data_IF_628709085016
#
_entry.id   IF_628709085016
#
_cell.length_a   1.000
_cell.length_b   1.000
_cell.length_c   1.000
_cell.angle_alpha   90.00
_cell.angle_beta   90.00
_cell.angle_gamma   90.00
#
_symmetry.space_group_name_H-M   'P 1'
#
loop_
_entity.id
_entity.type
_entity.pdbx_description
1 polymer ?
#
# COMPACT_ATOMS: atom_id res chain seq x y z
N UNK A 1 -6.31 13.05 8.68
CA UNK A 1 -5.45 11.87 7.63
C UNK A 1 -4.99 11.03 7.99
N UNK A 2 -5.33 9.61 7.54
CA UNK A 2 -4.41 8.61 8.19
C UNK A 2 -3.09 8.37 7.83
N UNK A 3 -2.22 7.66 9.02
CA UNK A 3 -0.85 7.76 8.52
C UNK A 3 -0.60 6.10 8.37
N UNK A 4 0.20 5.51 7.55
CA UNK A 4 0.15 4.17 7.29
C UNK A 4 1.84 4.03 7.27
N UNK A 5 2.23 4.21 8.44
CA UNK A 5 3.74 3.13 8.20
C UNK A 5 3.70 2.26 7.53
N UNK A 6 5.20 1.66 6.78
CA UNK A 6 4.67 0.49 6.04
C UNK A 6 5.72 -0.35 5.86
N UNK A 7 5.44 -1.89 6.14
CA UNK A 7 6.51 -2.71 6.21
C UNK A 7 6.82 -3.53 4.73
N UNK A 8 7.63 -3.53 4.44
CA UNK A 8 7.98 -4.60 3.00
C UNK A 8 8.56 -6.32 3.97
N UNK A 9 8.13 -7.43 3.55
CA UNK A 9 8.41 -8.72 4.03
C UNK A 9 8.94 -9.31 2.69
N UNK A 10 10.24 -9.72 2.95
CA UNK A 10 11.03 -10.67 2.39
C UNK A 10 11.82 -11.72 3.04
N UNK A 11 11.99 -13.27 2.58
CA UNK A 11 12.77 -14.08 3.70
C UNK A 11 11.93 -13.36 4.89
N UNK A 12 11.16 -13.65 5.53
CA UNK A 12 10.86 -13.57 7.13
C UNK A 12 11.14 -12.21 7.70
N UNK A 13 12.13 -10.77 6.74
CA UNK A 13 12.62 -9.74 7.33
C UNK A 13 12.31 -9.09 6.69
N UNK A 14 12.21 -7.07 7.32
CA UNK A 14 11.75 -6.35 6.69
C UNK A 14 12.86 -5.61 5.92
N UNK A 15 12.21 -5.47 4.47
CA UNK A 15 12.89 -4.99 3.57
C UNK A 15 12.64 -3.91 2.78
N UNK A 16 13.42 -3.24 2.08
CA UNK A 16 13.49 -1.82 1.41
C UNK A 16 13.67 -1.88 0.30
N UNK A 17 13.01 -2.11 -1.32
CA UNK A 17 13.38 -2.02 -2.41
C UNK A 17 13.20 -0.67 -2.94
N UNK A 18 14.34 -0.51 -4.10
CA UNK A 18 14.83 0.58 -4.83
C UNK A 18 13.85 0.68 -6.09
N UNK A 19 12.89 1.10 -6.26
CA UNK A 19 12.13 1.40 -7.41
C UNK A 19 11.67 -0.31 -7.50
N UNK A 20 11.18 -0.69 -6.36
CA UNK A 20 10.64 -2.15 -6.36
C UNK A 20 11.92 -3.56 -7.07
N UNK A 21 13.06 -2.90 -7.44
CA UNK A 21 13.71 -3.90 -7.97
C UNK A 21 14.24 -4.84 -6.75
N UNK A 22 14.21 -5.90 -6.93
CA UNK A 22 14.65 -7.29 -5.92
C UNK A 22 16.12 -7.39 -5.75
N UNK A 23 16.97 -7.30 -6.58
CA UNK A 23 18.56 -7.31 -6.33
C UNK A 23 19.05 -6.19 -5.48
N UNK A 24 18.26 -4.73 -5.78
CA UNK A 24 18.86 -3.82 -4.93
C UNK A 24 17.79 -3.53 -3.10
N UNK A 25 18.03 -4.21 -2.57
CA UNK A 25 17.79 -4.27 -1.37
C UNK A 25 18.37 -4.09 -0.04
N UNK A 26 17.73 -3.03 0.59
CA UNK A 26 18.36 -3.13 2.33
C UNK A 26 17.29 -3.74 3.11
N UNK A 27 18.48 -4.63 3.89
CA UNK A 27 17.84 -5.36 4.92
C UNK A 27 17.83 -4.41 6.13
N UNK A 28 16.63 -4.77 7.37
CA UNK A 28 16.68 -4.36 8.90
C UNK A 28 16.96 -5.35 9.52
N UNK A 29 17.39 -4.96 10.72
CA UNK A 29 17.55 -5.86 11.59
C UNK A 29 16.18 -6.36 12.38
N UNK A 30 15.05 -5.42 12.60
CA UNK A 30 14.24 -5.45 13.07
C UNK A 30 13.23 -6.73 12.61
N UNK A 31 12.45 -7.91 13.12
CA UNK A 31 11.68 -8.52 12.57
C UNK A 31 10.36 -7.99 12.12
N UNK A 32 9.35 -8.29 11.40
CA UNK A 32 8.17 -7.72 10.76
C UNK A 32 7.37 -7.12 12.07
N UNK A 33 7.25 -8.19 12.91
CA UNK A 33 6.22 -8.75 13.93
C UNK A 33 7.04 -7.06 15.45
N UNK A 34 8.53 -6.99 15.65
CA UNK A 34 9.06 -5.97 16.70
C UNK A 34 8.74 -4.69 15.84
N UNK A 35 8.39 -4.49 14.53
CA UNK A 35 8.62 -3.19 13.78
C UNK A 35 6.87 -2.63 13.41
N UNK A 36 6.14 -3.95 13.68
CA UNK A 36 4.44 -3.61 13.70
C UNK A 36 4.40 -3.27 15.21
N UNK A 37 4.90 -3.72 16.28
CA UNK A 37 5.01 -3.54 17.50
C UNK A 37 5.29 -2.12 18.08
N UNK A 38 6.47 -1.48 17.58
CA UNK A 38 7.55 -0.38 17.60
C UNK A 38 6.39 1.14 16.75
N UNK A 39 5.64 0.47 15.93
CA UNK A 39 4.30 1.14 15.34
C UNK A 39 3.30 1.42 16.08
N UNK A 40 2.94 0.30 16.83
CA UNK A 40 2.06 0.28 17.74
C UNK A 40 2.25 1.31 19.10
N UNK A 41 3.12 1.19 19.56
CA UNK A 41 3.67 1.79 20.76
C UNK A 41 3.65 3.19 20.43
N UNK A 42 3.65 3.80 19.48
CA UNK A 42 4.06 5.01 19.11
C UNK A 42 2.31 5.64 18.62
N UNK A 43 1.57 4.73 18.73
CA UNK A 43 0.58 5.29 18.50
C UNK A 43 -0.64 5.49 17.09
N UNK A 44 0.56 4.42 16.53
CA UNK A 44 0.21 4.25 14.89
C UNK A 44 -1.24 3.56 15.01
N UNK A 45 -1.88 3.47 14.27
CA UNK A 45 -3.22 2.67 14.19
C UNK A 45 -3.83 1.80 13.08
N UNK A 46 -2.68 2.32 11.43
CA UNK A 46 -2.99 1.76 10.37
C UNK A 46 -1.61 1.03 10.16
N UNK A 47 -1.52 0.37 9.19
CA UNK A 47 -0.31 -0.60 8.86
C UNK A 47 -0.39 -1.11 7.15
N UNK A 48 0.38 -0.52 6.17
CA UNK A 48 0.91 -1.29 5.43
C UNK A 48 1.77 -2.53 5.01
N UNK A 49 1.22 -3.41 4.59
CA UNK A 49 2.14 -3.99 4.52
C UNK A 49 2.68 -5.03 2.98
N UNK A 50 3.65 -5.17 2.87
CA UNK A 50 3.59 -6.05 1.35
C UNK A 50 4.74 -7.18 1.58
N UNK A 51 3.84 -8.67 0.87
CA UNK A 51 4.66 -9.94 0.89
C UNK A 51 5.17 -9.56 -0.62
N UNK A 52 6.26 -9.89 -0.23
CA UNK A 52 7.35 -9.64 -1.52
C UNK A 52 7.53 -10.83 -1.91
N UNK A 53 7.70 -11.70 -1.03
CA UNK A 53 8.26 -13.46 -1.58
C UNK A 53 6.40 -13.92 -2.12
N UNK A 54 5.21 -13.39 -1.40
CA UNK A 54 4.04 -13.33 -2.09
C UNK A 54 3.81 -12.58 -4.07
N UNK A 55 4.36 -11.96 -3.60
CA UNK A 55 4.60 -11.23 -4.88
C UNK A 55 5.55 -11.86 -6.00
N UNK A 56 6.58 -12.55 -5.67
CA UNK A 56 7.29 -13.31 -6.55
C UNK A 56 6.10 -14.89 -7.00
N UNK A 57 5.75 -15.28 -5.88
CA UNK A 57 5.23 -16.64 -5.90
C UNK A 57 3.45 -16.50 -6.47
N UNK A 58 3.16 -15.80 -6.38
CA UNK A 58 1.79 -15.82 -6.10
C UNK A 58 0.86 -16.26 -4.95
N UNK A 59 2.02 -16.79 -3.78
CA UNK A 59 1.42 -17.84 -2.62
C UNK A 59 1.72 -16.77 -1.36
N UNK A 60 0.60 -17.51 -0.22
CA UNK A 60 0.72 -16.23 0.86
C UNK A 60 1.76 -16.61 1.89
N UNK A 61 3.00 -16.57 1.41
CA UNK A 61 4.12 -17.30 2.03
C UNK A 61 4.48 -16.48 3.82
N UNK A 62 4.00 -15.27 3.80
CA UNK A 62 4.61 -14.63 5.19
C UNK A 62 2.90 -14.75 5.90
N UNK A 63 2.26 -15.37 5.52
CA UNK A 63 0.79 -15.56 6.15
C UNK A 63 1.09 -15.48 7.90
N UNK A 64 1.86 -16.44 8.48
CA UNK A 64 2.39 -16.89 9.74
C UNK A 64 2.92 -15.47 10.68
N UNK A 65 3.21 -14.56 10.16
CA UNK A 65 4.01 -13.68 10.30
C UNK A 65 2.45 -12.53 10.48
N UNK A 66 1.89 -12.27 9.43
CA UNK A 66 0.87 -11.12 9.51
C UNK A 66 -0.42 -11.78 10.17
N UNK A 67 -0.42 -13.32 10.39
CA UNK A 67 -1.24 -13.85 11.95
C UNK A 67 -0.82 -12.81 13.05
N UNK A 68 0.35 -13.43 13.41
CA UNK A 68 1.33 -12.99 14.33
C UNK A 68 1.36 -11.84 14.68
N UNK A 69 1.55 -10.26 14.01
CA UNK A 69 0.98 -9.64 14.26
C UNK A 69 -0.79 -9.18 14.05
N UNK A 70 -1.56 -9.62 13.53
CA UNK A 70 -2.74 -8.96 13.41
C UNK A 70 -3.16 -9.69 15.34
N UNK A 71 -2.55 -11.09 16.00
CA UNK A 71 -2.78 -11.50 17.18
C UNK A 71 -2.52 -10.24 18.02
N UNK A 72 -1.14 -9.81 18.27
CA UNK A 72 -0.61 -9.22 18.78
C UNK A 72 -1.16 -7.96 19.29
N UNK A 73 -1.55 -6.90 18.02
CA UNK A 73 -1.62 -5.46 18.05
C UNK A 73 -2.96 -5.44 17.64
N UNK A 74 -3.31 -4.28 18.19
CA UNK A 74 -4.36 -3.52 17.57
C UNK A 74 -4.31 -2.98 16.25
N UNK A 75 -4.21 -3.12 15.09
CA UNK A 75 -3.75 -2.61 14.20
C UNK A 75 -4.24 -3.09 12.88
N UNK A 76 -5.18 -1.47 12.41
CA UNK A 76 -5.70 -1.85 10.82
C UNK A 76 -4.85 -2.53 9.66
N UNK A 77 -4.86 -3.37 9.30
CA UNK A 77 -4.06 -3.86 8.63
C UNK A 77 -4.04 -3.77 7.25
N UNK A 78 -3.78 -3.15 5.77
CA UNK A 78 -3.81 -3.56 4.61
C UNK A 78 -2.56 -4.41 3.84
N UNK A 79 -3.08 -5.65 3.52
CA UNK A 79 -1.74 -6.04 2.98
C UNK A 79 -1.61 -6.34 1.55
N UNK A 80 -0.86 -6.32 0.97
CA UNK A 80 -0.40 -6.29 -0.74
C UNK A 80 0.68 -7.29 -1.05
N UNK A 81 0.79 -7.82 -2.27
CA UNK A 81 2.18 -8.66 -2.64
C UNK A 81 1.10 -10.08 -3.66
N UNK A 82 1.49 -10.15 -4.78
CA UNK A 82 0.75 -11.44 -5.30
C UNK A 82 -0.22 -11.96 -5.15
N UNK A 83 -0.92 -11.03 -4.22
CA UNK A 83 -2.67 -11.89 -4.53
C UNK A 83 -2.97 -12.00 -5.67
N UNK A 84 -3.74 -13.18 -5.84
CA UNK A 84 -4.06 -13.71 -7.64
C UNK A 84 -5.22 -14.35 -7.60
N UNK A 85 -5.91 -14.84 -6.49
CA UNK A 85 -7.09 -15.68 -6.59
C UNK A 85 -7.84 -15.31 -5.16
N UNK A 86 -9.00 -15.95 -5.09
CA UNK A 86 -10.01 -15.97 -3.76
C UNK A 86 -9.39 -16.66 -2.68
N UNK A 87 -8.93 -17.55 -2.93
CA UNK A 87 -8.10 -18.43 -1.69
C UNK A 87 -7.51 -16.93 -1.29
N UNK A 88 -5.92 -16.86 -1.85
CA UNK A 88 -5.52 -15.77 -1.24
C UNK A 88 -6.32 -14.87 0.22
N UNK A 89 -7.28 -14.28 -1.14
CA UNK A 89 -8.05 -13.11 -0.57
C UNK A 89 -8.87 -14.13 1.02
N UNK A 90 -9.20 -14.88 0.66
CA UNK A 90 -10.07 -15.28 2.25
C UNK A 90 -9.20 -15.68 3.45
N UNK A 91 -7.97 -16.24 2.86
CA UNK A 91 -6.65 -16.37 3.58
C UNK A 91 -5.94 -14.96 4.86
N UNK A 92 -5.92 -14.03 4.00
CA UNK A 92 -5.58 -13.03 4.77
C UNK A 92 -7.20 -12.52 5.11
N UNK A 93 -8.03 -12.50 4.95
CA UNK A 93 -9.24 -11.55 5.62
C UNK A 93 -9.87 -13.10 6.95
N UNK A 94 -9.79 -14.03 6.65
CA UNK A 94 -9.84 -14.58 7.93
C UNK A 94 -9.06 -14.76 9.06
N UNK A 95 -7.37 -14.58 8.64
CA UNK A 95 -6.24 -13.98 9.62
C UNK A 95 -6.52 -12.77 10.44
N UNK A 96 -7.32 -11.95 9.66
CA UNK A 96 -8.36 -10.44 10.08
C UNK A 96 -7.50 -9.13 9.55
N UNK A 97 -7.14 -9.33 9.07
CA UNK A 97 -6.71 -7.87 8.10
C UNK A 97 -7.91 -6.66 7.88
N UNK A 98 -7.71 -5.83 7.83
CA UNK A 98 -8.79 -4.70 7.50
C UNK A 98 -8.77 -4.91 5.94
N UNK A 99 -7.61 -4.94 5.06
CA UNK A 99 -7.72 -4.53 3.76
C UNK A 99 -6.69 -5.70 2.96
N UNK A 100 -7.39 -6.16 1.69
CA UNK A 100 -6.40 -6.89 1.10
C UNK A 100 -6.03 -6.12 -0.59
N UNK A 101 -5.47 -5.53 -0.52
CA UNK A 101 -4.43 -5.14 -2.34
C UNK A 101 -4.81 -5.81 -3.37
N UNK A 102 -5.35 -5.81 -3.83
CA UNK A 102 -5.31 -6.41 -5.12
C UNK A 102 -4.68 -5.23 -6.43
N UNK A 103 -3.36 -5.69 -7.00
CA UNK A 103 -2.99 -4.67 -7.59
C UNK A 103 -2.92 -5.49 -9.52
N UNK A 104 -1.55 -5.73 -9.74
CA UNK A 104 -1.64 -6.65 -11.09
C UNK A 104 -2.61 -7.23 -11.71
N UNK A 105 -3.23 -8.39 -10.63
CA UNK A 105 -3.98 -9.35 -11.26
C UNK A 105 -5.54 -8.44 -11.21
N UNK A 106 -5.61 -7.38 -10.72
CA UNK A 106 -7.04 -6.71 -10.75
C UNK A 106 -7.25 -5.87 -12.35
N UNK A 107 -5.84 -5.69 -13.22
CA UNK A 107 -5.07 -4.60 -13.76
C UNK A 107 -5.47 -5.79 -15.02
N UNK A 108 -5.04 -6.89 -15.06
CA UNK A 108 -5.10 -7.87 -15.78
C UNK A 108 -6.23 -8.39 -15.89
N UNK A 109 -7.42 -8.62 -15.45
CA UNK A 109 -8.53 -9.47 -15.22
C UNK A 109 -9.50 -8.61 -14.19
N UNK A 110 -10.20 -7.99 -15.00
CA UNK A 110 -11.59 -6.32 -14.46
C UNK A 110 -12.55 -7.62 -13.42
N UNK A 111 -12.93 -8.99 -14.31
CA UNK A 111 -13.62 -9.83 -13.85
C UNK A 111 -13.22 -9.80 -12.36
N UNK A 112 -12.19 -10.48 -12.08
CA UNK A 112 -11.14 -10.67 -10.97
C UNK A 112 -11.34 -10.06 -10.02
N UNK A 113 -11.42 -8.60 -10.31
CA UNK A 113 -11.33 -7.63 -9.73
C UNK A 113 -13.51 -7.27 -8.88
N UNK A 114 -13.66 -7.59 -10.12
CA UNK A 114 -15.25 -6.93 -9.80
C UNK A 114 -16.23 -8.13 -8.23
N UNK A 115 -15.58 -9.33 -9.38
CA UNK A 115 -16.12 -10.49 -8.13
C UNK A 115 -15.42 -10.20 -7.05
N UNK A 116 -14.17 -10.28 -6.70
CA UNK A 116 -13.13 -10.34 -5.39
C UNK A 116 -14.07 -9.24 -5.20
N UNK A 117 -14.57 -7.88 -5.42
CA UNK A 117 -15.52 -6.94 -4.80
C UNK A 117 -16.99 -7.15 -4.17
N UNK A 118 -17.40 -7.99 -4.80
CA UNK A 118 -18.60 -8.71 -4.51
C UNK A 118 -19.00 -10.11 -3.47
N UNK A 119 -17.44 -10.48 -3.73
CA UNK A 119 -17.40 -11.71 -2.84
C UNK A 119 -16.76 -11.51 -0.81
N UNK A 120 -16.11 -10.18 -1.32
CA UNK A 120 -15.11 -9.72 -0.19
C UNK A 120 -15.80 -8.46 0.13
N UNK A 121 -16.92 -8.15 0.58
CA UNK A 121 -17.65 -6.55 0.71
C UNK A 121 -16.82 -5.90 1.65
N UNK A 122 -16.09 -4.25 1.32
CA UNK A 122 -15.43 -3.95 2.31
C UNK A 122 -13.98 -4.64 2.54
N UNK A 123 -14.13 -5.56 1.78
CA UNK A 123 -12.18 -6.07 2.07
C UNK A 123 -11.04 -5.81 1.23
N UNK A 124 -11.63 -5.16 -0.09
CA UNK A 124 -10.94 -4.82 -1.36
C UNK A 124 -10.19 -3.52 -1.52
N UNK A 125 -9.26 -3.55 -1.44
CA UNK A 125 -8.47 -2.31 -1.91
C UNK A 125 -7.64 -2.11 -3.05
N UNK A 126 -7.82 -1.46 -4.03
CA UNK A 126 -7.48 -1.65 -5.46
C UNK A 126 -5.71 -0.93 -5.55
N UNK A 127 -4.52 -1.57 -5.89
CA UNK A 127 -3.48 -0.96 -5.75
C UNK A 127 -2.82 -0.40 -7.62
N UNK A 128 -2.74 0.99 -7.73
CA UNK A 128 -2.37 1.49 -8.75
C UNK A 128 -0.79 2.01 -8.98
N UNK A 129 -0.53 1.07 -9.48
CA UNK A 129 0.86 1.76 -9.57
C UNK A 129 1.22 2.30 -10.87
N UNK A 130 2.04 3.47 -11.04
CA UNK A 130 1.56 4.00 -12.24
C UNK A 130 3.06 4.59 -12.38
N UNK A 131 3.46 4.49 -13.78
CA UNK A 131 4.56 5.44 -14.54
C UNK A 131 4.53 6.13 -15.43
N UNK A 132 4.48 7.85 -15.49
CA UNK A 132 4.19 8.84 -16.17
C UNK A 132 2.27 8.65 -17.04
N UNK A 133 1.58 8.10 -15.67
CA UNK A 133 0.34 8.12 -16.24
C UNK A 133 -0.30 6.70 -16.37
N UNK A 134 0.94 6.16 -16.76
CA UNK A 134 0.27 4.63 -17.13
C UNK A 134 0.48 3.65 -16.39
N UNK A 135 -0.67 2.28 -15.97
CA UNK A 135 -0.51 1.62 -15.03
C UNK A 135 0.78 0.72 -15.45
N UNK A 136 1.41 0.14 -14.25
CA UNK A 136 3.10 -0.74 -14.22
C UNK A 136 2.39 -1.86 -13.84
N UNK A 137 2.42 -3.46 -14.18
CA UNK A 137 2.10 -4.81 -13.50
C UNK A 137 3.54 -5.52 -13.66
N UNK A 138 3.22 -6.50 -13.15
CA UNK A 138 4.42 -7.40 -12.70
C UNK A 138 5.30 -7.21 -11.70
N UNK A 139 5.46 -6.56 -10.97
CA UNK A 139 6.41 -6.15 -9.50
C UNK A 139 6.79 -5.04 -10.63
N UNK A 140 6.15 -4.22 -11.61
CA UNK A 140 6.92 -2.97 -11.93
C UNK A 140 7.41 -3.21 -13.45
N UNK A 141 8.15 -4.40 -13.81
CA UNK A 141 8.51 -5.02 -14.87
C UNK A 141 8.00 -4.61 -16.43
N UNK A 142 6.47 -4.41 -16.16
CA UNK A 142 5.69 -4.73 -17.63
C UNK A 142 4.79 -2.89 -17.81
N UNK A 143 4.96 -2.10 -18.67
CA UNK A 143 3.94 -1.71 -18.92
C UNK A 143 2.21 -1.97 -19.77
N UNK A 144 1.20 -1.69 -18.49
CA UNK A 144 0.20 -2.05 -19.47
C UNK A 144 -0.70 -1.43 -20.78
N UNK A 145 0.06 -0.13 -20.99
CA UNK A 145 -0.34 0.72 -21.89
C UNK A 145 -1.33 1.17 -21.65
N UNK A 146 -1.93 0.98 -20.45
CA UNK A 146 -3.49 1.42 -20.02
C UNK A 146 -2.77 3.18 -18.69
N UNK A 147 -3.90 3.89 -19.46
CA UNK A 147 -3.95 4.99 -18.45
C UNK A 147 -4.82 4.90 -17.37
N UNK A 148 -4.06 5.65 -16.36
CA UNK A 148 -4.85 4.76 -15.10
C UNK A 148 -5.83 5.75 -14.94
N UNK A 149 -6.52 7.14 -15.04
CA UNK A 149 -7.50 7.40 -14.98
C UNK A 149 -8.57 6.75 -15.99
N UNK A 150 -8.02 6.30 -16.82
CA UNK A 150 -9.40 5.33 -18.37
C UNK A 150 -9.51 4.32 -17.72
N UNK A 151 -8.65 3.30 -17.29
CA UNK A 151 -8.62 2.26 -16.22
C UNK A 151 -9.52 2.28 -15.17
N UNK A 152 -9.36 3.66 -13.82
CA UNK A 152 -9.62 3.46 -13.04
C UNK A 152 -11.50 4.41 -13.24
N UNK A 153 -12.03 5.02 -14.31
CA UNK A 153 -13.37 5.20 -15.08
C UNK A 153 -14.11 3.69 -15.47
N UNK A 154 -13.28 2.78 -15.85
CA UNK A 154 -14.08 1.55 -16.26
C UNK A 154 -14.93 0.70 -15.04
N UNK A 155 -13.26 1.09 -13.90
CA UNK A 155 -13.60 -0.36 -12.66
C UNK A 155 -14.38 0.28 -11.62
N UNK A 156 -14.40 1.66 -11.90
CA UNK A 156 -15.18 2.88 -10.34
C UNK A 156 -16.06 2.14 -9.37
N UNK A 157 -17.10 1.77 -10.24
CA UNK A 157 -18.39 0.95 -9.85
C UNK A 157 -18.52 -0.69 -9.31
N UNK A 158 -17.26 -1.25 -9.17
CA UNK A 158 -16.68 -2.64 -9.11
C UNK A 158 -17.13 -2.89 -7.14
N UNK A 159 -17.12 -1.89 -6.39
CA UNK A 159 -17.30 -1.60 -5.33
C UNK A 159 -15.45 -1.69 -4.32
N UNK A 160 -14.35 -1.66 -5.04
CA UNK A 160 -13.30 -1.51 -4.44
C UNK A 160 -13.60 -0.34 -3.15
N UNK A 161 -13.27 -0.66 -2.02
CA UNK A 161 -13.46 0.23 -0.81
C UNK A 161 -12.50 1.35 -0.54
N UNK A 162 -11.09 1.24 -1.21
CA UNK A 162 -10.14 1.62 -1.19
C UNK A 162 -9.03 1.90 -2.31
N UNK A 163 -8.33 3.25 -2.73
CA UNK A 163 -7.73 3.01 -3.54
C UNK A 163 -6.74 3.01 -3.30
N UNK A 164 -4.96 2.99 -3.56
CA UNK A 164 -3.84 2.90 -3.22
C UNK A 164 -3.38 3.23 -4.84
N UNK A 165 -2.73 4.72 -4.26
CA UNK A 165 -2.08 4.91 -5.86
C UNK A 165 -0.76 5.69 -5.98
N UNK A 166 0.78 4.70 -6.58
CA UNK A 166 1.71 4.67 -6.52
C UNK A 166 2.36 5.35 -7.64
N UNK A 167 2.75 6.22 -6.89
CA UNK A 167 4.07 7.10 -8.56
C UNK A 167 5.12 5.73 -8.22
N UNK A 168 5.25 4.69 -9.00
CA UNK A 168 6.72 4.33 -9.13
C UNK A 168 7.92 4.95 -9.50
N UNK A 169 8.21 5.99 -10.21
CA UNK A 169 9.26 6.66 -10.35
C UNK A 169 9.70 7.73 -9.36
N UNK A 170 9.15 7.82 -8.00
CA UNK A 170 9.10 8.30 -6.87
C UNK A 170 9.20 7.35 -5.65
N UNK A 171 8.64 6.16 -5.88
CA UNK A 171 8.54 4.84 -4.94
C UNK A 171 10.50 4.74 -4.52
N UNK A 172 10.38 4.82 -3.26
CA UNK A 172 12.37 4.81 -2.63
C UNK A 172 12.61 5.76 -2.67
N UNK A 173 12.57 6.63 -3.55
CA UNK A 173 13.46 7.71 -3.73
C UNK A 173 13.19 9.05 -3.10
N UNK A 174 12.39 9.23 -2.09
CA UNK A 174 12.35 10.20 -1.38
C UNK A 174 12.38 11.73 -1.97
N UNK A 175 11.44 11.97 -3.00
CA UNK A 175 11.48 12.64 -3.57
C UNK A 175 10.32 13.75 -3.84
N UNK A 176 9.62 13.92 -2.44
CA UNK A 176 7.81 13.97 -2.48
C UNK A 176 7.32 12.83 -2.83
N UNK A 177 5.67 13.21 -2.37
CA UNK A 177 4.82 12.39 -3.76
C UNK A 177 4.33 12.82 -4.87
N UNK A 178 3.87 12.57 -5.92
CA UNK A 178 3.02 12.80 -6.72
C UNK A 178 2.08 13.52 -6.40
N UNK A 179 1.93 14.37 -5.29
CA UNK A 179 0.81 15.21 -5.44
C UNK A 179 -0.76 15.33 -6.76
N UNK A 180 0.06 15.79 -7.77
CA UNK A 180 -0.75 16.32 -8.66
C UNK A 180 -1.58 14.97 -9.09
N UNK A 181 -1.20 13.84 -9.93
CA UNK A 181 -1.85 13.06 -9.56
C UNK A 181 -2.35 12.23 -9.29
N UNK A 182 -2.14 12.56 -7.94
CA UNK A 182 -2.76 11.54 -6.64
C UNK A 182 -4.08 12.52 -6.81
N UNK A 183 -4.07 13.64 -6.99
CA UNK A 183 -5.39 14.11 -6.92
C UNK A 183 -6.21 14.03 -8.08
N UNK A 184 -5.51 14.14 -9.07
CA UNK A 184 -6.71 13.58 -10.32
C UNK A 184 -6.82 12.56 -10.42
N UNK A 185 -6.44 11.27 -9.62
CA UNK A 185 -7.07 10.17 -9.38
C UNK A 185 -7.89 10.39 -8.49
N UNK A 186 -7.89 10.66 -6.96
CA UNK A 186 -8.71 11.11 -6.54
C UNK A 186 -9.94 11.73 -6.58
N UNK A 187 -10.00 12.37 -7.53
CA UNK A 187 -11.09 13.80 -7.70
C UNK A 187 -11.96 12.59 -9.04
N UNK A 188 -11.34 11.34 -9.60
CA UNK A 188 -11.96 10.07 -10.88
C UNK A 188 -12.19 9.24 -9.88
N UNK A 189 -12.02 9.00 -8.20
CA UNK A 189 -12.10 7.86 -7.90
C UNK A 189 -13.76 8.21 -6.71
N UNK A 190 -14.49 7.00 -6.54
CA UNK A 190 -15.42 6.27 -6.19
C UNK A 190 -15.02 6.12 -4.59
N UNK A 191 -13.94 5.57 -4.38
CA UNK A 191 -13.52 5.55 -2.85
C UNK A 191 -12.54 6.54 -2.43
N UNK A 192 -12.49 5.87 -0.57
CA UNK A 192 -10.85 6.99 -0.31
C UNK A 192 -9.48 6.58 -1.02
N UNK A 193 -8.65 7.40 -1.59
CA UNK A 193 -7.69 7.45 -1.80
C UNK A 193 -6.00 7.46 -0.99
N UNK A 194 -5.66 6.76 -0.93
CA UNK A 194 -3.85 6.81 -0.27
C UNK A 194 -3.19 7.24 -1.14
N UNK A 195 -2.29 8.32 -0.41
CA UNK A 195 -1.26 8.77 -1.22
C UNK A 195 0.31 7.76 -0.99
N UNK A 196 0.28 7.00 -2.18
CA UNK A 196 1.81 6.40 -1.93
C UNK A 196 3.26 6.56 -3.24
N UNK A 197 4.12 6.13 -2.15
CA UNK A 197 5.35 6.02 -3.21
C UNK A 197 5.91 7.76 -2.92
N UNK A 198 7.26 8.08 -2.44
CA UNK A 198 7.83 9.11 -2.60
C UNK A 198 8.46 10.27 -1.44
N UNK A 199 7.47 9.68 -0.65
CA UNK A 199 7.46 10.70 1.19
C UNK A 199 8.98 10.77 1.84
N UNK A 200 9.12 12.24 1.77
CA UNK A 200 11.03 12.21 2.27
C UNK A 200 11.06 12.95 3.61
N UNK A 201 10.01 14.26 3.83
CA UNK A 201 9.67 14.60 5.05
C UNK A 201 8.87 14.99 6.06
N UNK A 202 7.97 15.78 6.99
CA UNK A 202 7.58 15.95 7.61
C UNK A 202 6.44 17.17 6.74
N UNK A 203 6.85 17.69 5.96
CA UNK A 203 6.47 18.26 5.16
C UNK A 203 5.95 18.06 4.00
N UNK A 204 6.52 16.81 3.55
CA UNK A 204 5.20 16.13 2.74
C UNK A 204 3.97 15.42 3.22
N UNK A 205 3.71 15.02 4.27
CA UNK A 205 2.36 14.73 5.67
C UNK A 205 2.03 15.79 5.43
N UNK A 206 2.11 17.27 5.87
CA UNK A 206 1.73 18.59 5.91
C UNK A 206 0.69 19.51 4.57
N UNK A 207 1.67 19.13 3.52
CA UNK A 207 1.30 19.26 2.34
C UNK A 207 0.18 18.28 1.83
N UNK A 208 0.22 17.09 1.82
CA UNK A 208 -1.02 15.78 1.39
C UNK A 208 -2.29 16.23 2.20
N UNK A 209 -2.41 17.08 3.55
CA UNK A 209 -3.02 17.22 4.36
C UNK A 209 -3.51 18.58 3.82
N UNK A 210 -3.03 19.85 3.50
CA UNK A 210 -3.16 21.03 2.64
C UNK A 210 -3.87 20.69 1.60
N UNK A 211 -3.80 19.87 0.94
CA UNK A 211 -4.64 19.51 -0.40
C UNK A 211 -6.07 19.64 -0.38
N UNK A 212 -6.70 19.64 0.91
CA UNK A 212 -8.19 19.64 1.38
C UNK A 212 -9.07 19.28 0.36
N UNK A 213 -8.65 18.18 -0.13
CA UNK A 213 -9.52 16.52 -1.33
C UNK A 213 -10.09 15.78 -0.22
N UNK A 214 -11.22 15.71 0.31
CA UNK A 214 -12.14 14.96 1.28
C UNK A 214 -12.16 13.44 1.08
N UNK A 215 -11.43 12.67 -0.35
CA UNK A 215 -11.40 11.42 -0.85
C UNK A 215 -9.60 11.34 -0.64
N UNK A 216 -9.25 11.98 -0.51
CA UNK A 216 -7.56 11.45 0.09
C UNK A 216 -7.57 11.30 1.14
N UNK A 217 -7.56 10.25 1.87
CA UNK A 217 -7.46 9.37 3.23
C UNK A 217 -6.76 9.63 4.12
N UNK A 218 -5.42 9.06 3.20
CA UNK A 218 -4.13 9.23 3.93
C UNK A 218 -2.75 9.02 2.93
N UNK A 219 -1.95 8.76 3.60
CA UNK A 219 -0.35 8.62 3.01
C UNK A 219 0.39 7.13 3.32
N UNK A 220 0.87 6.77 2.57
CA UNK A 220 2.03 5.60 3.40
C UNK A 220 3.25 6.04 3.27
N UNK A 221 3.70 5.93 4.25
CA UNK A 221 5.34 6.57 4.68
C UNK A 221 5.85 4.74 4.99
N UNK A 222 7.08 5.07 4.25
CA UNK A 222 7.73 3.79 4.37
C UNK A 222 9.45 4.28 4.25
N UNK A 223 10.08 4.61 3.63
CA UNK A 223 11.94 4.43 3.11
C UNK A 223 12.14 5.31 4.62
N UNK A 224 11.35 6.47 4.28
CA UNK A 224 11.94 7.92 5.07
C UNK A 224 12.24 7.65 6.49
N UNK A 225 11.31 6.42 7.07
CA UNK A 225 11.09 6.00 8.40
C UNK A 225 12.36 5.65 8.72
N UNK A 226 12.61 4.43 8.00
CA UNK A 226 13.65 3.16 7.96
C UNK A 226 15.30 3.94 8.24
N UNK A 227 15.22 4.77 6.88
CA UNK A 227 16.61 5.31 6.97
C UNK A 227 16.56 6.92 8.12
N UNK A 228 15.47 7.25 8.85
CA UNK A 228 15.43 8.15 10.17
C UNK A 228 15.43 9.69 9.42
N UNK A 229 14.89 9.91 8.27
CA UNK A 229 14.76 10.90 7.48
C UNK A 229 13.28 11.48 8.45
N UNK A 230 12.42 11.24 8.84
CA UNK A 230 11.42 11.05 9.54
C UNK A 230 11.36 10.69 10.85
N UNK A 231 11.44 11.10 11.83
CA UNK A 231 11.15 10.37 13.47
C UNK A 231 9.52 9.89 13.79
N UNK A 232 9.50 8.82 14.30
CA UNK A 232 8.20 8.44 14.81
C UNK A 232 7.48 9.50 15.95
N UNK A 233 7.99 9.84 16.55
CA UNK A 233 7.76 11.10 17.52
C UNK A 233 7.33 12.48 16.92
N UNK A 234 8.09 12.65 15.63
CA UNK A 234 7.42 13.60 14.86
C UNK A 234 5.84 13.31 13.89
N UNK A 235 5.73 12.17 13.53
CA UNK A 235 5.06 11.49 12.80
C UNK A 235 4.03 11.47 12.91
N UNK A 236 4.21 10.99 14.33
CA UNK A 236 2.80 10.89 15.74
C UNK A 236 1.91 12.37 15.26
N UNK A 237 2.74 13.08 15.59
CA UNK A 237 1.98 14.53 15.78
C UNK A 237 1.36 14.97 14.41
N UNK A 238 0.88 14.28 13.65
CA UNK A 238 0.42 14.34 12.46
C UNK A 238 -0.75 13.35 12.37
N UNK A 239 -0.89 12.64 12.83
CA UNK A 239 -2.06 11.87 13.71
C UNK A 239 -3.31 12.67 13.62
N UNK A 240 -4.20 12.69 13.08
CA UNK A 240 -5.56 13.54 13.57
C UNK A 240 -5.68 12.64 14.84
N UNK A 241 -6.52 13.85 16.00
CA UNK A 241 -7.04 13.01 16.81
C UNK A 241 -8.31 12.02 16.88
#
# INVERSE_FOLDING_TARGET
>A
MKIFPAIDIKDKKCVRLVKGDFDNKTEYEMSPVEQAGKYKDHGFKNLHIVDLDGALTGETVNLDIIQEIVSKFDLKIEIGGGIRNFESIKKYTEAGVEKVILGSAAIKDKNFLKDACEKFPNKIALGLDAKDGYLSVSGWKENSNQLTLDYLKEVNHYGASRLIYTDINRDGMKQSPNFEETAKVANTSNCPVIISGGVSSIEDIKKAKGLNNNKIEGIIVGKAIYDGDIKLEELVKELDA
#
